data_IF_239947206542
#
_entry.id   IF_239947206542
#
_cell.length_a   1.000
_cell.length_b   1.000
_cell.length_c   1.000
_cell.angle_alpha   90.00
_cell.angle_beta   90.00
_cell.angle_gamma   90.00
#
_symmetry.space_group_name_H-M   'P 1'
#
loop_
_entity.id
_entity.type
_entity.pdbx_description
1 polymer ?
#
# COMPACT_ATOMS: atom_id res chain seq x y z
N UNK A 1 -34.95 -7.16 13.88
CA UNK A 1 -34.10 -7.45 14.89
C UNK A 1 -34.09 -9.39 14.49
N UNK A 2 -33.04 -9.52 14.55
CA UNK A 2 -32.95 -10.97 13.99
C UNK A 2 -33.12 -11.64 15.07
N UNK A 3 -33.12 -13.02 15.24
CA UNK A 3 -33.51 -13.86 16.85
C UNK A 3 -32.32 -14.45 16.74
N UNK A 4 -31.64 -14.34 17.98
CA UNK A 4 -30.19 -15.08 18.09
C UNK A 4 -30.21 -16.58 18.46
N UNK A 5 -31.73 -17.02 18.17
CA UNK A 5 -32.14 -18.38 18.12
C UNK A 5 -31.67 -19.13 16.99
N UNK A 6 -31.12 -19.17 15.98
CA UNK A 6 -31.69 -20.09 14.70
C UNK A 6 -30.29 -20.63 15.36
N UNK A 7 -30.28 -22.27 15.35
CA UNK A 7 -29.25 -23.07 14.65
C UNK A 7 -29.24 -22.99 13.09
N UNK A 8 -28.25 -22.57 12.64
CA UNK A 8 -27.99 -22.52 11.52
C UNK A 8 -27.43 -23.92 10.73
N UNK A 9 -27.16 -23.90 9.66
CA UNK A 9 -26.75 -25.85 9.05
C UNK A 9 -25.39 -25.80 8.93
N UNK A 10 -24.90 -24.29 9.10
CA UNK A 10 -23.72 -24.26 8.82
C UNK A 10 -23.18 -23.72 10.09
N UNK A 11 -22.96 -23.93 10.70
CA UNK A 11 -22.00 -23.70 12.49
C UNK A 11 -20.85 -22.40 12.38
N UNK A 12 -20.09 -22.91 10.80
CA UNK A 12 -19.11 -22.36 11.02
C UNK A 12 -19.26 -21.07 10.16
N UNK A 13 -20.07 -20.52 9.91
CA UNK A 13 -20.46 -19.26 9.10
C UNK A 13 -20.63 -18.23 10.36
N UNK A 14 -20.38 -17.06 10.22
CA UNK A 14 -20.32 -16.02 10.73
C UNK A 14 -20.91 -14.21 9.71
N UNK A 15 -21.09 -13.44 11.07
CA UNK A 15 -21.97 -12.08 10.12
C UNK A 15 -20.42 -11.15 10.08
N UNK A 16 -20.72 -11.32 8.44
CA UNK A 16 -19.59 -10.10 7.98
C UNK A 16 -20.50 -8.98 7.58
N UNK A 17 -19.74 -7.57 6.76
CA UNK A 17 -20.20 -6.06 6.73
C UNK A 17 -19.70 -6.35 5.00
N UNK A 18 -20.73 -5.91 4.09
CA UNK A 18 -20.41 -5.35 2.62
C UNK A 18 -20.53 -3.88 2.83
N UNK A 19 -19.42 -3.85 2.34
CA UNK A 19 -19.08 -2.14 2.49
C UNK A 19 -19.79 -1.40 1.11
N UNK A 20 -19.97 -1.99 0.35
CA UNK A 20 -20.81 -1.71 -0.78
C UNK A 20 -22.18 -1.44 -0.94
N UNK A 21 -23.12 -2.98 -0.25
CA UNK A 21 -24.34 -2.77 0.52
C UNK A 21 -24.38 -1.92 1.45
N UNK A 22 -23.38 -1.55 2.16
CA UNK A 22 -23.70 -0.81 3.65
C UNK A 22 -24.87 -2.01 4.78
N UNK A 23 -24.93 -3.08 4.51
CA UNK A 23 -25.45 -3.76 5.13
C UNK A 23 -24.68 -4.90 5.77
N UNK A 24 -25.02 -5.81 6.78
CA UNK A 24 -24.53 -7.31 7.34
C UNK A 24 -25.19 -8.08 6.54
N UNK A 25 -24.77 -9.48 6.80
CA UNK A 25 -24.77 -10.43 6.11
C UNK A 25 -23.87 -11.90 7.27
N UNK A 26 -24.67 -12.66 7.00
CA UNK A 26 -24.71 -13.84 7.79
C UNK A 26 -24.48 -15.10 6.83
N UNK A 27 -23.04 -15.27 6.38
CA UNK A 27 -22.43 -16.31 5.71
C UNK A 27 -20.70 -16.53 5.43
N UNK A 28 -20.14 -16.94 4.28
CA UNK A 28 -18.98 -16.58 3.90
C UNK A 28 -18.69 -15.61 2.82
N UNK A 29 -17.65 -15.57 2.94
CA UNK A 29 -16.97 -14.57 2.04
C UNK A 29 -15.76 -15.41 0.89
N UNK A 30 -15.92 -15.10 -0.07
CA UNK A 30 -14.82 -16.03 -1.03
C UNK A 30 -13.61 -14.89 -1.19
N UNK A 31 -12.31 -15.45 -0.83
CA UNK A 31 -11.23 -15.06 -1.66
C UNK A 31 -10.83 -15.45 -2.70
N UNK A 32 -10.06 -14.58 -3.60
CA UNK A 32 -9.69 -15.27 -4.53
C UNK A 32 -8.50 -14.88 -5.42
N UNK A 33 -7.61 -15.33 -5.55
CA UNK A 33 -6.34 -15.09 -6.45
C UNK A 33 -6.73 -15.26 -7.54
N UNK A 34 -6.41 -14.31 -8.40
CA UNK A 34 -6.62 -13.97 -9.95
C UNK A 34 -4.84 -13.49 -10.96
N UNK A 35 -4.74 -14.44 -12.00
CA UNK A 35 -3.50 -14.01 -12.87
C UNK A 35 -3.92 -12.68 -13.28
N UNK A 36 -3.49 -11.36 -12.82
CA UNK A 36 -4.05 -10.56 -13.72
C UNK A 36 -3.66 -9.86 -15.23
N UNK A 37 -2.08 -10.72 -15.40
CA UNK A 37 -1.49 -10.91 -16.86
C UNK A 37 -1.91 -11.21 -17.66
N UNK A 38 -3.01 -12.27 -17.32
CA UNK A 38 -3.42 -13.01 -18.60
C UNK A 38 -4.67 -12.36 -19.25
N UNK A 39 -4.98 -12.40 -20.39
CA UNK A 39 -5.80 -11.98 -21.19
C UNK A 39 -7.01 -12.13 -20.19
N UNK A 40 -7.68 -12.90 -19.27
CA UNK A 40 -8.80 -13.05 -19.30
C UNK A 40 -9.19 -13.09 -17.43
N UNK A 41 -8.16 -12.18 -16.85
CA UNK A 41 -8.17 -12.25 -15.70
C UNK A 41 -8.14 -14.30 -14.78
N UNK A 42 -7.27 -14.67 -14.98
CA UNK A 42 -7.38 -16.41 -14.63
C UNK A 42 -7.40 -16.47 -13.07
N UNK A 43 -8.80 -17.25 -12.95
CA UNK A 43 -8.37 -17.61 -11.70
C UNK A 43 -8.00 -18.47 -11.03
N UNK A 44 -7.04 -18.51 -10.05
CA UNK A 44 -5.37 -19.14 -9.52
C UNK A 44 -6.19 -20.30 -8.17
N UNK A 45 -6.87 -19.50 -7.19
CA UNK A 45 -6.43 -20.21 -6.12
C UNK A 45 -7.95 -19.58 -5.39
N UNK A 46 -8.81 -20.29 -5.09
CA UNK A 46 -9.83 -20.16 -4.08
C UNK A 46 -9.74 -20.13 -3.03
N UNK A 47 -10.58 -19.55 -1.71
CA UNK A 47 -10.71 -19.65 -0.61
C UNK A 47 -12.10 -19.26 0.08
N UNK A 48 -12.49 -19.97 0.63
CA UNK A 48 -13.75 -19.46 1.77
C UNK A 48 -13.47 -19.46 2.83
N UNK A 49 -13.85 -18.47 3.58
CA UNK A 49 -13.92 -17.79 4.76
C UNK A 49 -14.94 -17.55 5.31
N UNK A 50 -15.12 -17.34 6.61
CA UNK A 50 -16.65 -16.95 7.24
C UNK A 50 -16.53 -15.63 7.08
N UNK A 51 -17.47 -14.63 7.38
CA UNK A 51 -17.39 -13.60 6.97
C UNK A 51 -17.39 -12.71 7.61
N UNK A 52 -17.09 -12.81 9.10
CA UNK A 52 -16.36 -12.22 9.82
C UNK A 52 -14.46 -11.79 9.72
N UNK A 53 -14.21 -13.20 9.13
CA UNK A 53 -12.57 -12.65 9.13
C UNK A 53 -12.08 -11.62 8.41
N UNK A 54 -11.45 -10.92 8.86
CA UNK A 54 -11.21 -9.91 8.16
C UNK A 54 -9.97 -10.26 7.43
N UNK A 55 -9.91 -9.33 6.27
CA UNK A 55 -9.04 -9.95 4.45
C UNK A 55 -7.88 -9.97 5.08
N UNK A 56 -7.16 -9.24 5.71
CA UNK A 56 -5.88 -9.21 6.08
C UNK A 56 -5.44 -10.58 6.44
N UNK A 57 -6.16 -11.22 7.45
CA UNK A 57 -6.17 -13.04 7.68
C UNK A 57 -6.54 -14.17 6.74
N UNK A 58 -7.33 -13.25 5.93
CA UNK A 58 -8.15 -14.49 4.48
C UNK A 58 -6.77 -14.08 3.48
N UNK A 59 -6.07 -12.95 3.61
CA UNK A 59 -4.99 -12.79 2.02
C UNK A 59 -3.90 -13.84 2.53
N UNK A 60 -3.32 -13.90 3.71
CA UNK A 60 -2.52 -15.17 4.86
C UNK A 60 -2.50 -15.96 4.85
N UNK A 61 -3.66 -16.73 4.76
CA UNK A 61 -3.96 -17.93 5.59
C UNK A 61 -4.13 -18.40 3.58
N UNK A 62 -5.20 -17.41 2.30
CA UNK A 62 -4.88 -18.28 1.31
C UNK A 62 -3.54 -18.14 0.62
N UNK A 63 -2.87 -17.21 0.84
CA UNK A 63 -1.60 -17.17 0.48
C UNK A 63 -0.48 -18.01 0.96
N UNK A 64 -0.94 -18.85 2.17
CA UNK A 64 0.13 -19.90 2.16
C UNK A 64 -0.27 -21.11 2.12
N UNK A 65 -1.56 -21.15 1.71
CA UNK A 65 -2.50 -22.50 1.59
C UNK A 65 -2.22 -22.44 -0.40
N UNK A 66 -2.16 -21.56 -1.52
CA UNK A 66 -1.59 -21.88 -2.17
C UNK A 66 -0.15 -22.30 -2.50
N UNK A 67 0.27 -21.46 -1.93
CA UNK A 67 2.21 -21.70 -1.91
C UNK A 67 2.51 -23.09 -1.11
N UNK A 68 1.22 -23.94 -0.62
CA UNK A 68 1.21 -25.07 -0.26
C UNK A 68 0.98 -26.09 -1.46
N UNK A 69 -0.02 -25.86 -1.77
CA UNK A 69 -0.57 -26.71 -3.11
C UNK A 69 -0.17 -26.39 -4.52
N UNK A 70 -0.10 -24.93 -4.53
CA UNK A 70 0.89 -24.59 -5.85
C UNK A 70 2.43 -24.35 -5.74
N UNK A 71 3.46 -25.25 -4.88
CA UNK A 71 4.87 -24.54 -4.59
C UNK A 71 5.57 -23.85 -5.87
N UNK A 72 5.51 -24.16 -6.80
CA UNK A 72 6.24 -24.07 -8.10
C UNK A 72 5.55 -22.50 -8.57
N UNK A 73 4.47 -22.21 -8.46
CA UNK A 73 3.69 -20.84 -8.78
C UNK A 73 4.73 -19.88 -8.64
N UNK A 74 4.74 -18.75 -9.35
CA UNK A 74 5.72 -17.54 -8.66
C UNK A 74 4.99 -16.77 -8.99
N UNK A 75 5.36 -15.61 -7.99
CA UNK A 75 4.32 -14.15 -8.06
C UNK A 75 5.64 -13.47 -7.89
N UNK A 76 5.46 -12.98 -8.89
CA UNK A 76 6.40 -11.26 -8.94
C UNK A 76 6.04 -10.40 -8.77
N UNK A 77 4.66 -10.11 -8.67
CA UNK A 77 3.99 -8.67 -8.38
C UNK A 77 2.37 -9.41 -7.18
N UNK A 78 2.33 -8.18 -6.39
CA UNK A 78 1.44 -8.48 -5.65
C UNK A 78 -0.19 -7.05 -5.77
N UNK A 79 -1.16 -7.72 -6.59
CA UNK A 79 -1.78 -6.00 -6.26
C UNK A 79 -2.85 -6.68 -5.51
N UNK A 80 -3.25 -5.04 -4.15
CA UNK A 80 -4.11 -5.45 -3.62
C UNK A 80 -4.61 -4.29 -2.93
N UNK A 81 -5.51 -4.39 -2.56
CA UNK A 81 -6.60 -3.02 -1.96
C UNK A 81 -6.22 -2.42 -0.65
N UNK A 82 -6.73 -1.60 -0.26
CA UNK A 82 -6.14 -0.57 0.88
C UNK A 82 -6.58 -1.45 2.54
N UNK A 83 -7.80 -2.42 2.12
CA UNK A 83 -7.64 -3.13 3.19
C UNK A 83 -6.21 -4.05 3.78
N UNK A 84 -5.31 -4.58 3.18
CA UNK A 84 -4.11 -5.00 3.04
C UNK A 84 -2.89 -4.40 3.48
N UNK A 85 -3.45 -2.97 3.50
CA UNK A 85 -1.97 -1.65 4.04
C UNK A 85 -1.34 -2.46 5.16
N UNK A 86 -0.51 -2.94 5.48
CA UNK A 86 0.44 -3.56 6.67
C UNK A 86 1.25 -3.66 6.27
N UNK A 87 2.27 -3.03 7.49
CA UNK A 87 3.49 -3.34 7.63
C UNK A 87 3.90 -4.68 7.13
N UNK A 88 3.73 -5.67 7.78
CA UNK A 88 4.15 -7.09 7.51
C UNK A 88 4.05 -7.93 6.01
N UNK A 89 3.06 -6.87 5.11
CA UNK A 89 3.35 -7.29 4.09
C UNK A 89 4.10 -7.22 2.91
N UNK A 90 4.03 -5.76 2.93
CA UNK A 90 5.33 -5.39 2.46
C UNK A 90 6.79 -5.88 2.44
N UNK A 91 6.99 -5.93 4.33
CA UNK A 91 7.98 -7.04 4.38
C UNK A 91 8.61 -8.04 4.56
N UNK A 92 7.17 -9.08 3.72
CA UNK A 92 6.87 -10.81 3.66
C UNK A 92 7.04 -10.12 1.97
N UNK A 93 6.37 -9.26 1.11
CA UNK A 93 7.21 -8.91 -0.53
C UNK A 93 8.74 -8.76 -0.60
N UNK A 94 8.83 -7.99 0.19
CA UNK A 94 10.65 -7.60 0.04
C UNK A 94 11.28 -8.93 0.27
N UNK A 95 11.58 -9.48 1.65
CA UNK A 95 11.74 -10.80 1.82
C UNK A 95 11.65 -11.76 0.90
N UNK A 96 10.35 -12.12 -0.10
CA UNK A 96 10.23 -12.98 -1.21
C UNK A 96 10.61 -12.42 -2.53
N UNK A 97 11.02 -11.34 -2.47
CA UNK A 97 11.32 -10.29 -3.94
C UNK A 97 9.82 -10.23 -4.85
N UNK A 98 8.99 -10.33 -4.20
CA UNK A 98 7.20 -9.38 -4.46
C UNK A 98 7.49 -8.12 -4.44
N UNK A 99 7.17 -7.38 -5.63
CA UNK A 99 6.77 -6.04 -5.82
C UNK A 99 5.03 -5.53 -5.41
N UNK A 100 4.76 -5.14 -4.43
CA UNK A 100 3.50 -5.01 -4.03
C UNK A 100 3.01 -4.04 -4.86
N UNK A 101 2.02 -3.93 -4.93
CA UNK A 101 1.44 -2.84 -5.17
C UNK A 101 -0.06 -2.99 -4.27
N UNK A 102 0.14 -2.15 -3.69
CA UNK A 102 -1.19 -2.06 -2.70
C UNK A 102 -1.68 -0.34 -2.22
N UNK A 103 -2.50 0.02 -1.86
CA UNK A 103 -2.70 1.38 -1.65
C UNK A 103 -3.13 1.75 -0.23
N UNK A 104 -2.79 3.14 -0.47
CA UNK A 104 -2.38 2.65 1.16
C UNK A 104 -4.11 3.32 2.08
N UNK A 105 -4.12 3.02 3.11
CA UNK A 105 -5.19 2.82 4.02
C UNK A 105 -5.25 4.08 4.96
N UNK A 106 -6.10 5.43 4.35
CA UNK A 106 -6.41 6.51 4.82
C UNK A 106 -6.58 7.01 6.10
N UNK A 107 -7.05 5.80 6.74
CA UNK A 107 -7.37 5.46 8.19
C UNK A 107 -6.01 5.65 9.01
N UNK A 108 -4.94 5.26 8.16
CA UNK A 108 -3.28 4.78 8.94
C UNK A 108 -2.44 5.16 8.47
N UNK A 109 -2.68 6.48 7.79
CA UNK A 109 -1.87 7.49 6.79
C UNK A 109 -1.34 8.54 7.98
N UNK A 110 -2.57 9.15 8.90
CA UNK A 110 -2.13 10.16 9.09
C UNK A 110 -0.55 11.16 8.99
N UNK A 111 -0.91 12.60 9.45
CA UNK A 111 0.13 13.19 9.14
C UNK A 111 1.61 12.98 9.82
N UNK A 112 2.66 12.01 9.11
CA UNK A 112 3.83 11.63 9.71
C UNK A 112 5.09 12.40 9.61
N UNK A 113 5.68 12.50 10.57
CA UNK A 113 7.01 13.42 10.84
C UNK A 113 8.33 12.34 10.28
N UNK A 114 8.59 13.10 9.29
CA UNK A 114 10.27 11.73 9.00
C UNK A 114 11.20 12.24 9.57
N UNK A 115 11.70 11.63 10.75
CA UNK A 115 13.06 11.91 10.96
C UNK A 115 13.03 13.03 12.15
N UNK A 116 12.18 14.17 12.10
CA UNK A 116 11.87 15.30 12.82
C UNK A 116 12.28 16.25 11.86
N UNK A 117 12.71 16.69 10.33
CA UNK A 117 12.80 17.58 10.08
C UNK A 117 11.90 18.00 8.32
N UNK A 118 10.96 16.89 7.81
CA UNK A 118 9.43 17.59 7.25
C UNK A 118 8.58 16.20 7.16
N UNK A 119 7.32 16.69 7.19
CA UNK A 119 6.20 15.81 7.22
C UNK A 119 5.96 15.08 6.05
N UNK A 120 4.97 14.03 5.76
CA UNK A 120 5.22 13.43 4.45
C UNK A 120 3.33 13.05 4.29
N UNK A 121 2.76 13.42 3.38
CA UNK A 121 1.66 12.83 3.00
C UNK A 121 1.05 11.55 2.77
N UNK A 122 -0.12 11.51 2.88
CA UNK A 122 -0.89 10.31 2.65
C UNK A 122 -0.02 9.59 1.49
N UNK A 123 0.26 10.11 0.23
CA UNK A 123 1.12 9.14 -0.80
C UNK A 123 2.23 8.99 -0.28
N UNK A 124 3.19 9.09 0.68
CA UNK A 124 4.33 9.15 1.27
C UNK A 124 5.29 10.21 0.46
N UNK A 125 4.70 11.58 0.07
CA UNK A 125 5.18 12.52 -0.71
C UNK A 125 5.75 13.31 0.66
N UNK A 126 7.05 14.02 0.69
CA UNK A 126 7.27 14.84 1.72
C UNK A 126 6.57 16.47 1.03
N UNK A 127 6.36 17.21 2.56
CA UNK A 127 5.17 18.58 2.39
C UNK A 127 7.30 19.12 2.90
N UNK A 128 6.62 20.35 2.50
CA UNK A 128 7.85 21.23 2.73
C UNK A 128 7.82 22.34 3.93
N UNK A 129 8.30 23.00 4.59
CA UNK A 129 8.15 23.70 5.78
C UNK A 129 6.75 24.80 5.62
N UNK A 130 6.89 25.02 4.02
CA UNK A 130 5.76 25.77 3.20
C UNK A 130 4.57 25.07 3.19
N UNK A 131 4.24 24.05 4.03
CA UNK A 131 2.97 23.35 3.39
C UNK A 131 2.90 22.67 1.85
N UNK A 132 3.81 22.77 1.44
CA UNK A 132 3.49 21.88 -0.33
C UNK A 132 3.89 20.95 -0.68
N UNK A 133 3.51 20.51 -1.29
CA UNK A 133 4.02 19.08 -1.99
C UNK A 133 5.14 18.91 -2.90
N UNK A 134 6.25 18.19 -2.32
CA UNK A 134 7.78 18.28 -3.28
C UNK A 134 7.92 17.57 -4.21
N UNK A 135 8.82 17.48 -5.39
CA UNK A 135 8.77 17.40 -6.56
C UNK A 135 9.51 16.28 -6.36
N UNK A 136 9.52 15.39 -6.81
CA UNK A 136 10.17 13.76 -7.15
C UNK A 136 11.64 14.25 -8.04
N UNK A 137 11.88 13.72 -7.15
CA UNK A 137 13.68 14.30 -8.15
C UNK A 137 14.34 13.15 -8.95
N UNK A 138 13.70 11.73 -8.77
CA UNK A 138 14.30 10.55 -8.92
C UNK A 138 14.78 9.54 -7.57
N UNK A 139 15.07 8.49 -8.03
CA UNK A 139 15.54 7.44 -7.45
C UNK A 139 17.19 7.09 -7.25
N UNK A 140 17.35 6.98 -6.27
CA UNK A 140 19.11 6.44 -6.23
C UNK A 140 19.16 4.27 -5.33
N UNK A 141 18.98 3.92 -6.94
CA UNK A 141 18.89 2.38 -6.62
C UNK A 141 20.28 2.14 -5.42
N UNK A 142 21.28 2.36 -6.09
CA UNK A 142 22.41 1.98 -5.11
C UNK A 142 22.32 2.35 -3.62
N UNK A 143 21.42 3.56 -3.51
CA UNK A 143 21.21 3.37 -1.97
C UNK A 143 19.96 3.35 -1.63
N UNK A 144 18.87 2.83 -2.28
CA UNK A 144 18.05 2.67 -2.27
C UNK A 144 16.85 4.23 -1.44
N UNK A 145 17.29 5.21 -2.30
CA UNK A 145 16.56 6.22 -1.70
C UNK A 145 15.64 6.82 -2.90
N UNK A 146 14.65 7.52 -2.31
CA UNK A 146 13.84 8.73 -3.20
C UNK A 146 14.30 9.71 -2.61
N UNK A 147 14.51 10.74 -3.75
CA UNK A 147 14.53 11.91 -3.61
C UNK A 147 13.77 12.82 -4.22
N UNK A 148 13.71 14.13 -3.70
CA UNK A 148 12.56 15.02 -3.16
C UNK A 148 13.36 16.08 -2.91
N UNK A 149 12.78 17.38 -4.14
CA UNK A 149 13.42 18.40 -4.50
C UNK A 149 12.14 19.63 -4.22
N UNK A 150 12.27 20.84 -3.47
CA UNK A 150 11.14 21.87 -2.93
C UNK A 150 10.86 22.54 -4.14
N UNK A 151 9.32 22.46 -4.34
CA UNK A 151 8.66 22.87 -5.35
C UNK A 151 8.50 24.20 -6.22
N UNK A 152 9.01 25.37 -5.26
CA UNK A 152 9.27 26.76 -4.92
C UNK A 152 10.59 26.76 -5.85
N UNK A 153 11.88 26.21 -5.82
CA UNK A 153 13.23 26.36 -6.19
C UNK A 153 12.39 26.20 -7.89
N UNK A 154 13.67 27.30 -8.52
CA UNK A 154 14.19 26.55 -9.96
C UNK A 154 15.95 26.63 -9.77
N UNK A 155 16.26 26.52 -10.82
CA UNK A 155 17.89 26.14 -11.13
C UNK A 155 18.34 27.97 -11.55
N UNK A 156 17.75 28.76 -11.71
CA UNK A 156 18.84 30.28 -12.29
C UNK A 156 17.91 31.08 -10.81
N UNK A 157 16.50 30.63 -9.85
CA UNK A 157 16.14 31.91 -9.56
C UNK A 157 16.42 31.42 -7.64
N UNK A 158 16.99 30.13 -7.55
CA UNK A 158 16.79 29.95 -6.12
C UNK A 158 15.09 29.48 -5.48
N UNK A 159 15.03 29.31 -4.27
CA UNK A 159 13.89 29.63 -3.72
C UNK A 159 13.21 30.79 -3.45
N UNK A 160 12.16 30.80 -3.74
CA UNK A 160 11.19 32.16 -3.62
C UNK A 160 10.52 32.59 -2.35
N UNK A 161 10.44 31.07 -1.13
CA UNK A 161 10.08 31.53 0.00
C UNK A 161 10.56 32.83 0.79
N UNK A 162 9.91 33.31 1.67
CA UNK A 162 10.25 34.45 2.87
C UNK A 162 11.46 33.62 3.16
N UNK A 163 11.46 32.90 3.82
CA UNK A 163 12.15 32.29 5.01
C UNK A 163 12.83 31.29 4.33
N UNK A 164 13.88 30.74 3.64
CA UNK A 164 14.87 29.80 2.23
C UNK A 164 15.35 28.80 3.87
N UNK A 165 14.20 27.37 3.68
CA UNK A 165 15.13 26.31 3.88
C UNK A 165 16.63 25.87 4.12
N UNK A 166 16.96 26.51 3.07
CA UNK A 166 18.06 26.02 2.47
C UNK A 166 18.99 27.02 1.28
N UNK A 167 20.15 27.17 1.39
CA UNK A 167 20.86 28.17 0.81
C UNK A 167 21.10 27.74 -0.40
N UNK A 168 20.91 26.41 -1.10
CA UNK A 168 20.98 26.26 -2.11
C UNK A 168 20.55 26.69 -2.79
N UNK A 169 20.97 27.38 -4.14
CA UNK A 169 19.98 27.44 -5.72
C UNK A 169 18.82 26.85 -5.98
N UNK A 170 19.09 25.12 -5.71
CA UNK A 170 17.99 24.68 -6.49
C UNK A 170 17.22 24.09 -4.88
N UNK A 171 17.12 25.14 -3.88
CA UNK A 171 16.60 24.99 -2.69
C UNK A 171 16.94 23.40 -1.89
N UNK A 172 15.71 22.94 -1.09
CA UNK A 172 15.71 22.09 -0.04
C UNK A 172 15.72 21.11 -1.01
N UNK A 173 17.01 19.76 -1.04
CA UNK A 173 16.56 18.38 -1.47
C UNK A 173 16.56 17.53 -0.20
N UNK A 174 15.57 16.70 -0.41
CA UNK A 174 15.00 15.56 0.76
C UNK A 174 15.12 14.15 0.40
N UNK A 175 16.08 13.18 1.14
CA UNK A 175 16.33 11.96 0.63
C UNK A 175 15.68 11.15 1.75
N UNK A 176 14.55 9.98 1.17
CA UNK A 176 14.02 9.21 1.98
C UNK A 176 14.35 7.62 2.10
N UNK A 177 14.75 6.99 2.40
CA UNK A 177 15.41 6.03 2.56
C UNK A 177 13.78 4.80 2.52
N UNK A 178 13.95 3.84 1.66
CA UNK A 178 12.73 2.99 0.94
C UNK A 178 12.42 2.21 1.94
N UNK A 179 13.55 1.73 2.46
CA UNK A 179 13.73 0.31 3.49
C UNK A 179 13.52 1.08 5.33
N UNK A 180 13.63 2.47 5.11
CA UNK A 180 13.37 3.03 6.91
C UNK A 180 11.28 2.66 6.46
N UNK A 181 10.85 2.56 5.87
CA UNK A 181 9.42 2.43 6.00
C UNK A 181 9.04 1.57 4.53
N UNK A 182 8.69 0.22 4.24
CA UNK A 182 8.35 0.45 2.62
C UNK A 182 6.85 0.28 2.46
N UNK A 183 6.49 0.59 3.68
CA UNK A 183 4.61 1.17 3.55
C UNK A 183 4.34 2.29 2.70
N UNK A 184 5.25 2.85 3.33
CA UNK A 184 5.05 4.61 2.52
C UNK A 184 5.76 4.66 1.78
N UNK A 185 6.86 4.08 1.43
CA UNK A 185 8.01 4.41 0.62
C UNK A 185 8.25 3.32 -0.27
N UNK A 186 6.86 2.51 -0.55
CA UNK A 186 6.93 1.65 -1.88
C UNK A 186 7.96 1.76 -3.11
N UNK A 187 8.16 0.71 -3.64
CA UNK A 187 8.86 0.38 -5.07
C UNK A 187 8.17 -0.15 -6.07
N UNK A 188 7.31 0.47 -6.54
CA UNK A 188 7.23 1.20 -7.63
C UNK A 188 6.92 2.41 -6.55
N UNK A 189 7.11 3.66 -6.18
CA UNK A 189 6.12 4.84 -5.96
C UNK A 189 5.14 5.13 -6.43
N UNK A 190 3.78 5.19 -5.56
CA UNK A 190 2.30 5.23 -5.61
C UNK A 190 1.69 6.40 -6.88
N UNK A 191 2.35 7.62 -6.63
CA UNK A 191 3.04 8.79 -8.29
C UNK A 191 3.13 7.91 -9.20
N UNK A 192 4.19 7.28 -9.53
CA UNK A 192 4.82 7.02 -10.31
C UNK A 192 3.56 6.66 -11.98
N UNK A 193 4.75 6.83 -12.75
CA UNK A 193 3.96 6.24 -14.32
C UNK A 193 3.63 4.42 -14.21
N UNK A 194 4.59 3.78 -13.65
CA UNK A 194 4.98 2.29 -13.52
C UNK A 194 3.86 1.58 -12.56
N UNK A 195 3.30 2.34 -11.24
CA UNK A 195 2.02 2.03 -10.43
C UNK A 195 1.44 2.49 -11.38
N UNK A 196 0.87 3.60 -12.18
CA UNK A 196 -0.28 3.79 -12.81
C UNK A 196 -1.04 2.62 -13.91
N UNK A 197 0.22 1.91 -14.49
CA UNK A 197 0.21 1.10 -15.91
C UNK A 197 -0.27 -0.64 -14.68
N UNK A 198 -0.79 -0.68 -13.76
CA UNK A 198 -1.02 -1.96 -13.09
C UNK A 198 -2.40 -1.66 -12.36
#
# INVERSE_FOLDING_TARGET
CYSTAHEHSQPDCNWGWDSHLECYFFGYHLYMYVASDSHSDLPVFPLLERASRHDMLSFLHSFFSMKAYLPEFRIEKLLLDSAHDAYAVYEYCRQKNITPFIDLNPGHTGHFTYKGDFTIDEDGVPICKMGLRMHKDGYEASKHRAKYRCPKSNRTRGCFCEHPCSPAKYGRTVHIFTADNPRLFNIPPRDSKAWKKE
#
